data_IF_177061801918
#
_entry.id   IF_177061801918
#
_cell.length_a   1.000
_cell.length_b   1.000
_cell.length_c   1.000
_cell.angle_alpha   90.00
_cell.angle_beta   90.00
_cell.angle_gamma   90.00
#
_symmetry.space_group_name_H-M   'P 1'
#
loop_
_entity.id
_entity.type
_entity.pdbx_description
1 polymer ?
#
# COMPACT_ATOMS: atom_id res chain seq x y z
N UNK A 1 -30.46 -12.26 3.82
CA UNK A 1 -29.23 -12.16 4.68
C UNK A 1 -28.21 -11.09 4.42
N UNK A 2 -28.13 -10.27 5.88
CA UNK A 2 -26.61 -9.06 5.05
C UNK A 2 -26.02 -10.16 4.93
N UNK A 3 -24.76 -9.04 4.08
CA UNK A 3 -23.33 -9.70 3.82
C UNK A 3 -22.04 -8.69 4.60
N UNK A 4 -21.30 -9.47 5.65
CA UNK A 4 -20.87 -8.44 6.10
C UNK A 4 -19.10 -9.03 5.34
N UNK A 5 -18.71 -7.97 4.89
CA UNK A 5 -17.04 -8.13 4.59
C UNK A 5 -15.88 -9.47 5.76
N UNK A 6 -16.10 -10.06 5.63
CA UNK A 6 -14.79 -10.67 6.52
C UNK A 6 -13.39 -10.08 7.00
N UNK A 7 -12.87 -8.97 6.09
CA UNK A 7 -11.74 -8.42 6.14
C UNK A 7 -11.80 -7.20 6.66
N UNK A 8 -12.70 -6.12 6.30
CA UNK A 8 -13.17 -4.96 6.58
C UNK A 8 -14.37 -4.69 7.47
N UNK A 9 -15.24 -5.64 7.64
CA UNK A 9 -16.74 -6.03 9.03
C UNK A 9 -17.23 -4.82 8.36
N UNK A 10 -16.81 -4.11 6.90
CA UNK A 10 -17.89 -3.43 6.01
C UNK A 10 -19.66 -4.29 6.00
N UNK A 11 -20.64 -3.47 6.21
CA UNK A 11 -21.82 -3.99 6.16
C UNK A 11 -22.77 -3.94 4.87
N UNK A 12 -23.25 -4.65 4.48
CA UNK A 12 -23.67 -4.56 2.93
C UNK A 12 -23.11 -3.20 2.07
N UNK A 13 -21.63 -4.04 1.91
CA UNK A 13 -20.92 -3.27 0.62
C UNK A 13 -21.90 -2.96 -0.94
N UNK A 14 -21.92 -1.79 -1.30
CA UNK A 14 -22.63 -2.17 -2.90
C UNK A 14 -21.90 -2.76 -3.52
N UNK A 15 -20.89 -3.15 -3.80
CA UNK A 15 -19.60 -4.03 -4.60
C UNK A 15 -18.96 -4.89 -3.86
N UNK A 16 -19.03 -6.27 -4.57
CA UNK A 16 -18.82 -7.44 -4.04
C UNK A 16 -17.86 -7.34 -5.04
N UNK A 17 -16.87 -8.64 -4.61
CA UNK A 17 -16.12 -9.51 -4.87
C UNK A 17 -16.43 -11.23 -5.25
N UNK A 18 -16.58 -11.78 -5.80
CA UNK A 18 -16.73 -13.38 -6.06
C UNK A 18 -15.97 -13.97 -6.51
N UNK A 19 -15.32 -14.66 -5.27
CA UNK A 19 -13.86 -15.49 -6.00
C UNK A 19 -14.12 -17.00 -6.01
N UNK A 20 -13.30 -17.20 -7.29
CA UNK A 20 -13.60 -19.26 -7.88
C UNK A 20 -13.58 -20.18 -6.88
N UNK A 21 -13.01 -19.70 -5.83
CA UNK A 21 -13.19 -21.01 -4.41
C UNK A 21 -14.68 -20.65 -3.92
N UNK A 22 -15.71 -19.82 -4.43
CA UNK A 22 -16.52 -19.69 -3.73
C UNK A 22 -16.67 -18.89 -2.40
N UNK A 23 -15.81 -17.92 -2.02
CA UNK A 23 -15.87 -17.06 -0.70
C UNK A 23 -16.10 -15.66 -1.92
N UNK A 24 -16.60 -14.80 -0.68
CA UNK A 24 -16.87 -13.45 -0.82
C UNK A 24 -16.56 -12.12 0.10
N UNK A 25 -15.65 -11.44 -0.71
CA UNK A 25 -15.51 -10.16 -0.08
C UNK A 25 -16.09 -8.87 -0.42
N UNK A 26 -15.67 -7.88 0.20
CA UNK A 26 -16.13 -6.32 -0.96
C UNK A 26 -15.47 -6.13 -1.40
N UNK A 27 -15.16 -4.94 -2.25
CA UNK A 27 -14.92 -5.13 -3.86
C UNK A 27 -13.71 -4.48 -3.51
N UNK A 28 -14.01 -3.35 -2.39
CA UNK A 28 -12.27 -2.81 -2.13
C UNK A 28 -11.42 -3.28 -1.35
N UNK A 29 -11.70 -4.80 -0.46
CA UNK A 29 -10.53 -5.70 0.31
C UNK A 29 -10.16 -6.49 -0.84
N UNK A 30 -11.12 -7.01 -2.19
CA UNK A 30 -10.44 -7.88 -2.85
C UNK A 30 -9.61 -7.15 -3.70
N UNK A 31 -9.91 -6.01 -4.25
CA UNK A 31 -8.90 -5.07 -5.30
C UNK A 31 -7.92 -4.85 -4.49
N UNK A 32 -7.78 -4.12 -3.20
CA UNK A 32 -6.46 -4.12 -2.77
C UNK A 32 -5.83 -4.88 -2.57
N UNK A 33 -6.21 -6.66 -2.38
CA UNK A 33 -5.60 -7.33 -2.09
C UNK A 33 -4.71 -7.46 -3.52
N UNK A 34 -5.45 -7.71 -4.62
CA UNK A 34 -4.95 -8.02 -5.82
C UNK A 34 -4.16 -7.29 -6.66
N UNK A 35 -5.08 -5.55 -6.62
CA UNK A 35 -3.61 -4.67 -7.32
C UNK A 35 -2.74 -4.02 -6.66
N UNK A 36 -3.01 -4.05 -4.84
CA UNK A 36 -1.90 -2.66 -3.71
C UNK A 36 -0.99 -4.17 -3.33
N UNK A 37 -1.27 -4.92 -2.87
CA UNK A 37 -0.76 -6.03 -2.09
C UNK A 37 -0.13 -7.15 -3.28
N UNK A 38 -0.81 -7.11 -4.25
CA UNK A 38 0.05 -8.05 -5.54
C UNK A 38 -0.32 -9.80 -5.57
N UNK A 39 -1.44 -9.78 -4.70
CA UNK A 39 -1.96 -11.42 -4.45
C UNK A 39 -2.98 -11.90 -4.66
N UNK A 40 -3.31 -12.70 -5.70
CA UNK A 40 -4.17 -13.28 -6.41
C UNK A 40 -4.65 -14.65 -5.74
N UNK A 41 -4.18 -14.97 -4.37
CA UNK A 41 -4.81 -15.81 -3.39
C UNK A 41 -6.24 -15.27 -3.04
N UNK A 42 -6.61 -16.49 -2.21
CA UNK A 42 -8.20 -15.65 -1.66
C UNK A 42 -7.51 -15.35 0.03
N UNK A 43 -8.02 -14.65 0.20
CA UNK A 43 -7.57 -14.06 1.70
C UNK A 43 -8.27 -14.85 3.00
N UNK A 44 -9.26 -15.66 2.56
CA UNK A 44 -9.69 -16.92 3.59
C UNK A 44 -9.31 -17.93 3.08
N UNK A 45 -9.09 -18.55 1.84
CA UNK A 45 -8.62 -20.01 2.17
C UNK A 45 -7.31 -20.40 1.69
N UNK A 46 -6.92 -18.86 1.52
CA UNK A 46 -5.32 -18.83 0.79
C UNK A 46 -5.51 -19.87 -0.61
N UNK A 47 -5.90 -20.04 -1.29
CA UNK A 47 -5.89 -20.79 -2.77
C UNK A 47 -5.82 -19.41 -3.84
N UNK A 48 -4.98 -20.04 -4.45
CA UNK A 48 -5.15 -19.27 -6.17
C UNK A 48 -6.67 -19.08 -6.45
N UNK A 49 -7.15 -17.64 -6.79
CA UNK A 49 -8.55 -17.81 -6.93
C UNK A 49 -8.72 -16.87 -8.08
N UNK A 50 -9.21 -16.51 -9.65
CA UNK A 50 -10.30 -15.97 -10.25
C UNK A 50 -10.95 -15.30 -9.07
N UNK A 51 -11.48 -13.81 -9.55
CA UNK A 51 -12.01 -12.64 -8.81
C UNK A 51 -12.96 -11.83 -9.97
N UNK A 52 -14.25 -11.86 -9.54
CA UNK A 52 -15.16 -11.09 -10.30
C UNK A 52 -15.52 -10.08 -9.21
N UNK A 53 -15.59 -8.81 -10.19
CA UNK A 53 -16.13 -7.36 -9.31
C UNK A 53 -17.38 -7.54 -10.05
N UNK A 54 -18.42 -6.96 -8.99
CA UNK A 54 -19.89 -6.51 -9.61
C UNK A 54 -20.24 -6.10 -8.48
N UNK A 55 -21.75 -5.18 -8.75
CA UNK A 55 -22.66 -4.82 -8.28
C UNK A 55 -23.43 -5.55 -6.65
N UNK A 56 -23.76 -5.48 -5.41
CA UNK A 56 -24.34 -6.34 -4.56
C UNK A 56 -25.73 -7.02 -5.16
N UNK A 57 -26.33 -5.70 -5.84
CA UNK A 57 -27.84 -6.69 -6.62
C UNK A 57 -27.68 -7.68 -7.59
N UNK A 58 -26.26 -8.02 -7.97
CA UNK A 58 -26.16 -9.23 -8.81
C UNK A 58 -26.21 -10.52 -8.10
N UNK A 59 -27.21 -11.55 -8.41
CA UNK A 59 -26.79 -12.79 -7.77
C UNK A 59 -25.87 -13.59 -8.90
N UNK A 60 -24.72 -14.01 -7.85
CA UNK A 60 -23.63 -15.18 -8.16
C UNK A 60 -24.27 -16.25 -7.63
N UNK A 61 -25.06 -17.11 -8.05
CA UNK A 61 -25.31 -18.48 -7.71
C UNK A 61 -23.62 -18.98 -7.96
N UNK A 62 -22.92 -19.08 -8.57
CA UNK A 62 -21.40 -19.61 -8.35
C UNK A 62 -20.56 -19.29 -9.71
N UNK A 63 -19.43 -19.20 -9.16
CA UNK A 63 -18.66 -18.27 -10.21
C UNK A 63 -18.51 -19.07 -11.72
N UNK A 64 -18.91 -20.31 -11.75
CA UNK A 64 -18.34 -20.73 -13.33
C UNK A 64 -19.80 -20.60 -14.23
N UNK A 65 -21.35 -20.75 -13.44
CA UNK A 65 -22.43 -20.00 -13.77
C UNK A 65 -22.44 -18.96 -14.42
N UNK A 66 -21.61 -17.78 -13.56
CA UNK A 66 -21.46 -16.76 -13.60
C UNK A 66 -20.45 -16.23 -15.12
N UNK A 67 -19.43 -16.82 -14.88
CA UNK A 67 -18.55 -16.95 -16.03
C UNK A 67 -19.21 -17.26 -17.63
N UNK A 68 -20.26 -18.23 -17.76
CA UNK A 68 -20.75 -18.48 -18.84
C UNK A 68 -21.73 -17.79 -19.08
N UNK A 69 -22.52 -17.19 -18.25
CA UNK A 69 -23.79 -16.74 -18.63
C UNK A 69 -23.35 -14.87 -18.97
N UNK A 70 -22.28 -14.38 -17.97
CA UNK A 70 -22.40 -12.78 -18.36
C UNK A 70 -21.39 -12.57 -19.13
N UNK A 71 -20.29 -13.59 -19.57
CA UNK A 71 -19.33 -13.26 -20.82
C UNK A 71 -19.11 -12.12 -21.85
N UNK A 72 -20.60 -11.79 -21.71
CA UNK A 72 -20.77 -10.64 -23.06
C UNK A 72 -20.83 -9.28 -22.15
N UNK A 73 -20.56 -9.13 -20.84
CA UNK A 73 -20.56 -7.80 -20.13
C UNK A 73 -19.69 -7.94 -18.94
N UNK A 74 -18.46 -8.43 -19.01
CA UNK A 74 -17.58 -8.72 -18.36
C UNK A 74 -15.97 -8.37 -19.06
N UNK A 75 -15.12 -7.15 -18.51
CA UNK A 75 -13.93 -7.55 -19.15
C UNK A 75 -13.26 -7.55 -18.35
N UNK A 76 -11.80 -8.31 -18.37
CA UNK A 76 -11.02 -8.36 -17.78
C UNK A 76 -10.00 -7.28 -17.29
N UNK A 77 -9.83 -7.06 -16.09
CA UNK A 77 -8.55 -6.02 -16.37
C UNK A 77 -6.95 -6.09 -15.36
N UNK A 78 -6.29 -5.95 -16.68
CA UNK A 78 -4.88 -6.52 -16.54
C UNK A 78 -4.09 -6.36 -14.95
N UNK A 79 -4.45 -4.65 -14.50
CA UNK A 79 -4.13 -4.45 -13.67
C UNK A 79 -4.49 -5.02 -12.28
N UNK A 80 -6.20 -4.90 -12.07
CA UNK A 80 -6.73 -5.46 -11.09
C UNK A 80 -6.79 -7.09 -10.84
N UNK A 81 -6.07 -7.68 -11.92
CA UNK A 81 -6.27 -8.99 -12.10
C UNK A 81 -7.63 -9.81 -12.03
N UNK A 82 -8.57 -8.97 -11.98
CA UNK A 82 -10.30 -9.60 -11.76
C UNK A 82 -10.91 -9.56 -13.01
N UNK A 83 -12.07 -9.81 -13.12
CA UNK A 83 -12.74 -9.44 -13.72
C UNK A 83 -14.28 -8.85 -13.86
N UNK A 84 -14.39 -7.21 -14.36
CA UNK A 84 -15.15 -6.37 -13.87
C UNK A 84 -16.38 -7.01 -14.72
N UNK A 85 -17.66 -7.11 -13.86
CA UNK A 85 -19.11 -6.98 -14.25
C UNK A 85 -19.53 -5.35 -14.76
N UNK A 86 -20.01 -5.41 -15.77
CA UNK A 86 -20.75 -4.06 -16.09
C UNK A 86 -21.61 -3.15 -15.16
N UNK A 87 -21.88 -3.64 -14.30
CA UNK A 87 -22.75 -2.66 -13.05
C UNK A 87 -21.52 -2.38 -12.44
N UNK A 88 -20.14 -2.66 -12.11
CA UNK A 88 -19.25 -1.81 -11.14
C UNK A 88 -18.13 -1.43 -12.09
N UNK A 89 -18.39 -1.06 -13.79
CA UNK A 89 -17.18 -0.43 -14.25
C UNK A 89 -16.78 0.73 -13.77
N UNK A 90 -18.01 1.49 -13.49
CA UNK A 90 -17.94 3.12 -13.22
C UNK A 90 -17.24 3.02 -11.96
N UNK A 91 -17.67 2.17 -10.82
CA UNK A 91 -16.88 2.32 -9.61
C UNK A 91 -15.39 1.88 -9.92
N UNK A 92 -15.30 0.88 -10.71
CA UNK A 92 -13.82 0.61 -10.65
C UNK A 92 -13.45 1.24 -11.63
N UNK A 93 -13.67 2.08 -12.53
CA UNK A 93 -12.96 3.52 -13.09
C UNK A 93 -12.74 4.81 -11.96
N UNK A 94 -13.58 4.63 -11.18
CA UNK A 94 -13.34 5.70 -10.14
C UNK A 94 -12.32 5.55 -9.08
N UNK A 95 -11.80 4.15 -8.53
CA UNK A 95 -10.82 3.93 -7.95
C UNK A 95 -9.74 4.48 -8.85
N UNK A 96 -8.85 4.15 -10.05
CA UNK A 96 -8.10 4.52 -10.55
C UNK A 96 -7.82 5.97 -10.52
N UNK A 97 -8.69 6.60 -10.83
CA UNK A 97 -8.84 7.82 -11.25
C UNK A 97 -10.20 8.69 -10.46
N UNK A 98 -9.76 9.08 -9.26
CA UNK A 98 -10.91 9.48 -8.27
C UNK A 98 -11.30 10.92 -8.24
N UNK A 99 -12.59 11.21 -8.12
CA UNK A 99 -12.64 12.58 -7.90
C UNK A 99 -12.18 13.20 -6.84
N UNK A 100 -11.98 14.83 -6.80
CA UNK A 100 -12.03 15.61 -5.53
C UNK A 100 -12.65 15.04 -4.52
N UNK A 101 -11.91 15.27 -3.13
CA UNK A 101 -12.77 13.67 -1.86
C UNK A 101 -13.48 15.35 -1.13
N UNK A 102 -13.35 16.77 -1.28
CA UNK A 102 -14.02 17.78 -1.25
C UNK A 102 -15.25 18.85 -1.75
N UNK A 103 -14.77 18.45 -3.55
CA UNK A 103 -16.09 19.24 -4.08
C UNK A 103 -16.20 18.44 -6.03
N UNK A 104 -16.05 16.99 -5.42
CA UNK A 104 -16.02 15.82 -6.52
C UNK A 104 -15.77 15.96 -7.93
N UNK A 105 -14.90 16.97 -7.88
CA UNK A 105 -14.37 17.82 -9.56
C UNK A 105 -13.39 16.03 -9.85
N UNK A 106 -13.67 15.71 -10.99
CA UNK A 106 -12.53 14.82 -11.66
C UNK A 106 -11.36 15.42 -12.53
N UNK A 107 -10.38 15.06 -12.24
CA UNK A 107 -8.87 15.13 -13.04
C UNK A 107 -8.60 14.27 -13.86
N UNK A 108 -7.90 14.71 -15.04
CA UNK A 108 -7.21 13.56 -15.86
C UNK A 108 -6.32 13.13 -15.37
N UNK A 109 -5.25 13.65 -14.59
CA UNK A 109 -4.42 13.12 -13.73
C UNK A 109 -4.38 13.13 -11.98
N UNK A 110 -3.75 12.40 -11.50
CA UNK A 110 -3.78 12.35 -9.79
C UNK A 110 -2.51 13.54 -9.58
N UNK A 111 -1.57 13.71 -10.52
CA UNK A 111 -0.77 15.00 -9.90
C UNK A 111 -1.83 16.42 -9.81
N UNK A 112 -2.66 16.53 -10.86
CA UNK A 112 -3.55 17.73 -11.53
C UNK A 112 -4.30 17.64 -10.42
N UNK A 113 -5.07 16.53 -9.78
CA UNK A 113 -5.79 16.37 -8.18
C UNK A 113 -5.40 16.85 -7.22
N UNK A 114 -3.61 16.69 -7.12
CA UNK A 114 -2.99 16.67 -5.95
C UNK A 114 -2.95 18.56 -5.83
N UNK A 115 -2.40 19.08 -7.12
CA UNK A 115 -2.32 20.55 -7.21
C UNK A 115 -3.65 21.46 -6.91
N UNK A 116 -4.80 20.48 -7.44
CA UNK A 116 -6.34 21.21 -7.25
C UNK A 116 -6.09 21.31 -5.77
N UNK A 117 -6.27 20.26 -5.05
CA UNK A 117 -6.97 20.10 -3.67
C UNK A 117 -5.44 20.83 -2.62
N UNK A 118 -4.91 20.75 -3.11
CA UNK A 118 -3.28 21.93 -2.37
C UNK A 118 -3.62 23.73 -2.87
N UNK A 119 -4.05 23.75 -3.50
CA UNK A 119 -4.45 25.11 -4.37
C UNK A 119 -5.87 25.76 -3.51
N UNK A 120 -6.76 24.77 -4.23
CA UNK A 120 -8.32 25.39 -3.62
C UNK A 120 -9.05 25.29 -2.25
N UNK A 121 -8.67 23.74 -1.93
CA UNK A 121 -8.85 22.97 -0.46
C UNK A 121 -7.84 23.46 0.56
N UNK A 122 -6.80 23.68 0.53
CA UNK A 122 -5.39 23.98 1.05
C UNK A 122 -5.60 22.94 2.08
N UNK A 123 -5.40 21.56 1.32
CA UNK A 123 -5.14 20.09 2.20
C UNK A 123 -4.02 19.98 1.16
N UNK A 124 -3.56 18.87 2.00
CA UNK A 124 -2.51 17.83 1.12
C UNK A 124 -2.30 16.46 1.15
N UNK A 125 -2.04 15.70 0.62
CA UNK A 125 -1.80 14.18 1.04
C UNK A 125 -0.62 14.14 1.69
N UNK A 126 -0.90 13.37 2.74
CA UNK A 126 0.24 12.87 3.15
C UNK A 126 1.34 12.03 2.47
N UNK A 127 2.56 12.54 1.86
CA UNK A 127 3.44 11.71 1.00
C UNK A 127 3.78 9.77 1.41
N UNK A 128 4.19 9.78 2.45
CA UNK A 128 4.20 8.61 3.48
C UNK A 128 2.86 7.63 3.34
N UNK A 129 2.19 7.89 3.76
CA UNK A 129 0.64 7.42 4.01
C UNK A 129 0.32 7.04 2.24
N UNK A 130 0.38 8.04 1.47
CA UNK A 130 0.38 7.95 0.04
C UNK A 130 1.34 6.46 -0.76
N UNK A 131 2.09 6.52 -0.28
CA UNK A 131 3.40 5.73 -0.66
C UNK A 131 3.44 3.73 -0.11
N UNK A 132 3.27 4.25 1.01
CA UNK A 132 3.13 2.82 2.12
C UNK A 132 1.84 2.37 2.65
N UNK A 133 0.72 3.25 2.52
CA UNK A 133 -0.58 2.90 2.93
C UNK A 133 -1.65 1.79 1.71
N UNK A 134 -1.63 0.77 1.71
CA UNK A 134 -2.16 0.21 0.88
C UNK A 134 -3.90 0.11 0.42
N UNK A 135 -3.87 1.60 0.23
CA UNK A 135 -5.52 2.40 -0.11
C UNK A 135 -5.61 2.99 -1.48
N UNK A 136 -6.66 2.44 -1.81
CA UNK A 136 -7.01 3.28 -2.94
C UNK A 136 -7.01 4.95 -2.98
N UNK A 137 -6.44 5.73 -3.82
CA UNK A 137 -6.59 7.03 -4.22
C UNK A 137 -7.57 7.76 -3.41
N UNK A 138 -8.94 7.18 -3.67
CA UNK A 138 -10.10 7.19 -3.21
C UNK A 138 -10.38 7.12 -1.85
N UNK A 139 -9.85 6.33 -1.28
CA UNK A 139 -9.72 6.32 0.43
C UNK A 139 -8.61 6.63 0.96
N UNK A 140 -7.71 7.57 0.40
CA UNK A 140 -6.54 8.16 0.78
C UNK A 140 -7.44 9.57 1.43
N UNK A 141 -6.93 9.80 2.93
CA UNK A 141 -6.99 10.87 3.84
C UNK A 141 -6.48 12.16 3.21
N UNK A 142 -6.60 13.72 2.94
CA UNK A 142 -6.51 15.01 2.77
C UNK A 142 -6.63 15.48 4.01
N UNK A 143 -5.06 16.37 4.74
CA UNK A 143 -4.89 17.61 5.90
C UNK A 143 -4.88 17.97 5.63
N UNK A 144 -5.65 18.93 6.05
CA UNK A 144 -5.14 20.20 5.79
C UNK A 144 -3.69 20.71 6.33
N UNK A 145 -2.92 21.90 5.84
CA UNK A 145 -1.78 22.11 5.86
C UNK A 145 -1.24 22.55 7.44
N UNK A 146 -2.47 22.88 8.35
CA UNK A 146 -2.18 23.04 9.48
C UNK A 146 -2.10 21.85 10.01
N UNK A 147 -2.49 20.79 9.87
CA UNK A 147 -2.66 19.63 10.62
C UNK A 147 -1.43 18.52 10.27
N UNK A 148 -0.86 18.84 8.89
CA UNK A 148 -0.11 17.61 8.67
C UNK A 148 0.97 17.65 9.41
N UNK A 149 1.60 18.89 10.24
CA UNK A 149 2.79 18.43 10.98
C UNK A 149 2.45 17.20 12.34
N UNK A 150 1.15 17.52 12.75
CA UNK A 150 0.83 17.03 13.71
C UNK A 150 0.83 15.48 13.37
N UNK A 151 0.27 15.16 12.07
CA UNK A 151 -0.28 13.86 11.71
C UNK A 151 1.59 13.39 11.11
N UNK A 152 2.24 14.02 11.31
CA UNK A 152 3.66 13.75 10.50
C UNK A 152 4.28 13.03 12.01
N UNK A 153 3.80 13.16 12.90
CA UNK A 153 4.56 12.63 14.18
C UNK A 153 4.05 11.12 14.30
N UNK A 154 3.22 10.84 13.54
CA UNK A 154 2.80 9.33 13.74
C UNK A 154 3.43 8.44 12.43
N UNK A 155 4.58 8.96 11.78
CA UNK A 155 5.89 8.36 11.23
C UNK A 155 6.88 8.63 11.74
N UNK A 156 7.28 7.62 11.30
CA UNK A 156 8.89 7.19 11.82
C UNK A 156 10.36 8.01 10.79
N UNK A 157 11.16 8.96 11.39
CA UNK A 157 12.20 9.70 10.90
C UNK A 157 13.20 8.82 10.81
N UNK A 158 13.93 8.24 9.70
CA UNK A 158 15.47 7.88 9.95
C UNK A 158 16.37 8.56 10.44
N UNK A 159 16.95 8.64 11.30
CA UNK A 159 18.16 9.50 12.05
C UNK A 159 19.14 9.75 11.12
N UNK A 160 19.38 8.53 10.27
CA UNK A 160 20.58 8.64 9.59
C UNK A 160 20.50 9.36 8.07
N UNK A 161 19.54 9.50 7.30
CA UNK A 161 18.94 9.87 6.30
C UNK A 161 17.64 11.01 6.10
N UNK A 162 16.97 11.01 7.63
CA UNK A 162 16.24 11.94 7.02
C UNK A 162 14.78 11.40 6.23
N UNK A 163 14.76 10.06 6.22
CA UNK A 163 13.57 9.65 5.05
C UNK A 163 12.68 9.44 6.00
N UNK A 164 11.40 9.29 6.20
CA UNK A 164 10.42 9.57 6.36
C UNK A 164 9.56 7.82 5.92
N UNK A 165 9.33 7.05 7.11
CA UNK A 165 9.02 5.94 7.37
C UNK A 165 7.49 5.79 7.71
N UNK A 166 6.62 4.92 6.86
CA UNK A 166 5.45 4.73 7.96
C UNK A 166 4.87 4.37 9.49
N UNK A 167 5.65 3.24 9.56
CA UNK A 167 5.41 2.96 11.44
C UNK A 167 7.15 2.52 11.36
N UNK A 168 7.41 1.92 12.61
CA UNK A 168 8.34 1.47 13.43
C UNK A 168 8.91 0.11 12.76
N UNK A 169 7.97 -0.87 12.22
CA UNK A 169 8.71 -2.01 11.80
C UNK A 169 8.98 -1.68 9.90
N UNK A 170 8.42 -0.20 9.19
CA UNK A 170 9.22 0.00 8.28
C UNK A 170 10.68 0.79 8.37
N UNK A 171 10.82 1.38 9.61
CA UNK A 171 12.17 1.97 9.72
C UNK A 171 12.92 1.03 9.79
N UNK A 172 12.64 -0.21 10.86
CA UNK A 172 13.69 -1.27 11.39
C UNK A 172 13.94 -1.85 9.97
N UNK A 173 12.82 -2.06 8.89
CA UNK A 173 12.94 -3.01 7.65
C UNK A 173 14.13 -2.12 6.75
N UNK A 174 14.19 -0.47 6.79
CA UNK A 174 14.74 0.26 6.35
C UNK A 174 16.46 0.42 6.64
N UNK A 175 16.14 0.42 8.04
CA UNK A 175 17.52 0.51 8.64
C UNK A 175 18.57 -1.05 8.20
N UNK A 176 17.66 -2.19 7.99
CA UNK A 176 18.87 -3.24 7.24
C UNK A 176 18.91 -2.84 6.02
N UNK A 177 17.94 -2.33 5.41
CA UNK A 177 17.84 -2.29 3.80
C UNK A 177 18.62 -1.64 3.41
N UNK A 178 19.25 -0.34 4.23
CA UNK A 178 19.51 0.88 3.66
C UNK A 178 20.75 1.24 4.03
N UNK A 179 20.81 0.90 5.29
CA UNK A 179 21.86 1.26 5.98
C UNK A 179 23.26 0.14 6.43
N UNK A 180 24.34 0.63 6.58
CA UNK A 180 25.41 -0.17 7.24
C UNK A 180 25.31 -0.99 8.34
N UNK A 181 25.39 -2.10 8.55
CA UNK A 181 25.29 -2.36 10.07
C UNK A 181 26.83 -2.61 10.52
N UNK A 182 27.63 -2.25 11.67
CA UNK A 182 28.32 -2.53 12.46
C UNK A 182 28.08 -4.18 12.80
N UNK A 183 29.14 -4.96 12.48
CA UNK A 183 29.40 -5.98 13.02
C UNK A 183 29.96 -6.48 14.20
N UNK A 184 30.89 -5.46 14.32
CA UNK A 184 31.69 -5.60 15.49
C UNK A 184 30.77 -5.20 17.04
N UNK A 185 29.75 -3.78 16.57
CA UNK A 185 29.11 -3.53 17.53
C UNK A 185 27.84 -4.74 17.90
N UNK A 186 27.36 -5.26 16.73
CA UNK A 186 26.46 -6.04 17.10
C UNK A 186 26.60 -7.63 17.73
N UNK A 187 28.10 -8.06 17.36
CA UNK A 187 28.91 -9.19 18.45
C UNK A 187 29.01 -8.69 19.99
N UNK A 188 28.91 -6.93 19.97
CA UNK A 188 29.08 -6.56 21.49
C UNK A 188 27.57 -5.95 22.34
N UNK A 189 26.54 -7.05 21.04
CA UNK A 189 25.10 -7.10 21.99
C UNK A 189 24.22 -5.54 21.20
N UNK A 190 25.25 -4.57 20.89
CA UNK A 190 25.17 -3.51 20.70
C UNK A 190 23.56 -3.46 19.53
N UNK A 191 21.93 -2.86 19.50
CA UNK A 191 21.32 -3.49 18.39
C UNK A 191 21.24 -2.32 17.36
N UNK A 192 21.45 -0.84 17.86
CA UNK A 192 21.02 -0.04 16.70
C UNK A 192 22.74 0.56 16.67
N UNK A 193 23.51 -0.49 16.03
CA UNK A 193 24.64 0.29 15.18
C UNK A 193 24.41 0.39 13.49
N UNK A 194 24.36 1.51 13.30
CA UNK A 194 24.41 1.56 11.56
C UNK A 194 24.88 2.51 11.33
N UNK A 195 25.52 2.45 9.88
CA UNK A 195 26.17 3.84 9.01
C UNK A 195 25.25 4.23 8.03
N UNK A 196 25.37 5.64 7.51
CA UNK A 196 25.18 6.25 5.99
C UNK A 196 25.57 5.51 5.23
N UNK A 197 26.62 5.27 5.30
CA UNK A 197 27.72 4.85 3.95
C UNK A 197 28.73 3.78 4.97
N UNK A 198 29.36 3.25 3.85
CA UNK A 198 31.09 2.49 4.05
C UNK A 198 31.88 3.13 4.34
N UNK A 199 32.00 4.88 4.11
CA UNK A 199 32.65 5.85 4.80
C UNK A 199 32.66 5.97 6.44
N UNK A 200 31.41 6.44 6.74
CA UNK A 200 31.10 6.28 8.23
C UNK A 200 31.38 5.26 8.99
N UNK A 201 31.50 4.32 8.02
CA UNK A 201 31.18 3.08 9.01
C UNK A 201 32.85 2.51 9.33
N UNK A 202 34.18 3.21 8.35
CA UNK A 202 35.02 2.37 8.43
C UNK A 202 36.32 3.79 9.58
N UNK A 203 35.64 5.10 9.45
CA UNK A 203 35.61 6.19 10.27
C UNK A 203 35.44 5.57 12.06
N UNK A 204 34.00 5.19 11.91
CA UNK A 204 33.81 4.47 13.29
C UNK A 204 34.53 3.14 13.89
N UNK A 205 35.02 2.66 12.71
CA UNK A 205 35.88 1.57 12.72
C UNK A 205 37.45 1.55 13.76
N UNK A 206 37.66 3.04 13.27
CA UNK A 206 39.00 3.79 13.68
C UNK A 206 38.83 4.07 15.11
N UNK A 207 37.53 4.96 15.55
CA UNK A 207 37.62 5.38 16.70
C UNK A 207 37.23 4.91 17.88
N UNK A 208 36.29 3.74 17.44
CA UNK A 208 35.79 3.09 18.68
C UNK A 208 36.16 1.27 18.72
N UNK A 209 36.62 0.96 17.56
CA UNK A 209 37.05 -0.71 17.45
C UNK A 209 38.33 -0.92 16.97
N UNK A 210 39.37 0.86 17.19
CA UNK A 210 40.72 0.49 17.01
C UNK A 210 41.13 -0.42 15.87
N UNK A 211 40.31 -0.48 14.55
CA UNK A 211 40.55 -1.69 13.80
C UNK A 211 42.06 -0.86 12.90
N UNK A 212 43.04 -2.26 12.44
CA UNK A 212 44.15 -1.63 11.92
C UNK A 212 43.75 -1.10 10.57
N UNK A 213 44.86 -0.11 10.64
CA UNK A 213 44.77 1.11 9.42
C UNK A 213 45.53 0.58 8.57
N UNK A 214 46.61 -0.02 8.34
CA UNK A 214 47.26 -0.72 7.12
C UNK A 214 46.58 -1.50 6.22
N UNK A 215 46.67 -1.13 4.86
CA UNK A 215 45.75 -1.87 3.72
C UNK A 215 45.77 -2.90 3.64
N UNK A 216 47.45 -3.70 4.22
CA UNK A 216 47.29 -5.24 4.21
C UNK A 216 45.99 -6.13 5.07
N UNK A 217 45.85 -5.06 5.95
CA UNK A 217 44.53 -5.81 6.53
C UNK A 217 43.23 -5.20 6.57
N UNK A 218 42.93 -4.26 5.83
CA UNK A 218 41.67 -3.93 5.31
C UNK A 218 41.41 -4.67 3.95
N UNK A 219 41.11 -6.02 4.36
CA UNK A 219 40.49 -7.05 3.87
C UNK A 219 39.03 -6.78 3.50
N UNK A 220 38.54 -6.74 2.45
CA UNK A 220 37.05 -7.26 1.85
C UNK A 220 36.07 -7.11 2.96
#
# INVERSE_FOLDING_TARGET
MSFICPVCATDNPKFMASQSCGHELCAVCALTQRSLQRQTKCSICKEEARCIIHASSVNVDNFRTFESKFKGVMRYDNVLKSYIHSTASIYVESLQNPPCPECTIQYPTFDELKQHIEKIHKKVYCFTCLKYKPLFKLHQKVYPFSQLPEHLTTHERCRLCSQMLYDKDAINEHYRAVHIKCELCANMSVKDSYWTDQNALIEHYREAHHVCSFSVCQLN
#
